data_IF_890581656771
#
_entry.id   IF_890581656771
#
_cell.length_a   1.000
_cell.length_b   1.000
_cell.length_c   1.000
_cell.angle_alpha   90.00
_cell.angle_beta   90.00
_cell.angle_gamma   90.00
#
_symmetry.space_group_name_H-M   'P 1'
#
loop_
_entity.id
_entity.type
_entity.pdbx_description
1 polymer ?
#
# COMPACT_ATOMS: atom_id res chain seq x y z
N UNK A 1 42.36 -0.87 33.03
CA UNK A 1 40.81 -1.70 33.37
C UNK A 1 39.86 -1.07 31.72
N UNK A 2 39.70 -1.55 31.09
CA UNK A 2 39.46 -2.07 29.36
C UNK A 2 37.49 -1.31 29.60
N UNK A 3 37.63 -0.13 28.77
CA UNK A 3 36.10 -0.12 28.86
C UNK A 3 35.58 -0.90 28.01
N UNK A 4 34.42 -1.09 28.28
CA UNK A 4 33.09 -2.37 27.95
C UNK A 4 32.38 -1.04 26.93
N UNK A 5 32.94 -1.49 25.74
CA UNK A 5 32.11 -1.00 24.41
C UNK A 5 30.90 -1.90 24.97
N UNK A 6 29.51 -1.07 24.84
CA UNK A 6 28.22 -1.59 24.66
C UNK A 6 28.05 -1.49 23.17
N UNK A 7 27.91 -2.51 22.67
CA UNK A 7 27.54 -3.17 21.13
C UNK A 7 26.01 -2.34 21.20
N UNK A 8 25.93 -1.55 19.80
CA UNK A 8 24.49 -1.16 19.85
C UNK A 8 23.35 -1.70 19.08
N UNK A 9 22.86 -3.15 19.79
CA UNK A 9 21.77 -3.67 19.29
C UNK A 9 20.53 -3.72 19.74
N UNK A 10 19.85 -2.98 20.99
CA UNK A 10 18.91 -2.41 21.29
C UNK A 10 18.49 -1.76 20.23
N UNK A 11 18.56 -0.79 19.72
CA UNK A 11 18.05 0.59 18.67
C UNK A 11 17.48 -0.92 17.40
N UNK A 12 18.19 -1.34 17.11
CA UNK A 12 18.16 -2.26 15.67
C UNK A 12 17.13 -3.31 15.94
N UNK A 13 17.09 -4.07 16.73
CA UNK A 13 15.93 -5.06 17.00
C UNK A 13 14.55 -4.29 17.80
N UNK A 14 14.92 -3.16 18.33
CA UNK A 14 13.55 -2.50 18.32
C UNK A 14 12.75 -1.73 17.83
N UNK A 15 13.16 -1.44 16.46
CA UNK A 15 12.92 -1.06 15.11
C UNK A 15 12.40 -1.99 14.12
N UNK A 16 13.06 -3.09 14.67
CA UNK A 16 12.17 -4.48 13.87
C UNK A 16 10.98 -4.93 14.59
N UNK A 17 10.85 -5.04 15.88
CA UNK A 17 9.55 -4.85 16.34
C UNK A 17 8.79 -3.96 16.02
N UNK A 18 9.21 -2.40 15.71
CA UNK A 18 8.12 -2.10 15.63
C UNK A 18 7.50 -1.81 14.12
N UNK A 19 8.49 -2.52 13.67
CA UNK A 19 7.67 -2.79 11.93
C UNK A 19 6.75 -3.42 11.79
N UNK A 20 7.35 -5.09 12.80
CA UNK A 20 6.06 -6.20 12.65
C UNK A 20 4.76 -5.88 13.26
N UNK A 21 4.70 -5.27 14.45
CA UNK A 21 3.49 -4.74 15.02
C UNK A 21 3.12 -3.81 14.01
N UNK A 22 3.50 -2.81 12.86
CA UNK A 22 2.80 -2.22 11.82
C UNK A 22 2.16 -3.21 10.95
N UNK A 23 2.60 -3.95 10.56
CA UNK A 23 2.72 -5.14 9.50
C UNK A 23 1.47 -6.17 9.33
N UNK A 24 1.65 -6.51 10.85
CA UNK A 24 0.52 -7.39 10.86
C UNK A 24 -0.87 -6.72 11.35
N UNK A 25 -1.26 -5.40 11.14
CA UNK A 25 -2.50 -5.22 11.45
C UNK A 25 -3.76 -4.75 10.05
N UNK A 26 -2.90 -5.94 8.76
CA UNK A 26 -3.60 -6.12 7.26
C UNK A 26 -3.96 -7.51 7.23
N UNK A 27 -4.89 -8.09 7.01
CA UNK A 27 -5.70 -9.31 7.07
C UNK A 27 -4.74 -9.85 6.19
N UNK A 28 -3.67 -9.80 5.65
CA UNK A 28 -2.96 -10.62 4.52
C UNK A 28 -1.62 -11.76 4.98
N UNK A 29 -2.03 -12.07 6.66
CA UNK A 29 -1.05 -12.56 7.14
C UNK A 29 -0.55 -13.63 7.32
N UNK A 30 -0.65 -14.75 6.27
CA UNK A 30 -0.01 -15.66 6.08
C UNK A 30 0.54 -15.58 5.16
N UNK A 31 0.80 -14.43 4.15
CA UNK A 31 2.25 -14.37 2.94
C UNK A 31 3.16 -13.84 3.93
N UNK A 32 2.70 -12.75 4.86
CA UNK A 32 3.40 -11.95 5.98
C UNK A 32 4.45 -12.91 6.58
N UNK A 33 3.78 -14.01 7.26
CA UNK A 33 4.26 -14.52 8.22
C UNK A 33 5.52 -15.46 7.31
N UNK A 34 5.20 -16.02 6.23
CA UNK A 34 6.67 -16.73 5.52
C UNK A 34 7.46 -15.83 5.68
N UNK A 35 7.46 -14.51 5.15
CA UNK A 35 8.18 -13.43 4.78
C UNK A 35 8.90 -12.85 5.88
N UNK A 36 8.12 -13.08 6.96
CA UNK A 36 8.84 -12.46 8.33
C UNK A 36 9.32 -13.48 8.81
N UNK A 37 9.07 -15.03 8.97
CA UNK A 37 9.98 -15.79 9.38
C UNK A 37 11.39 -15.74 8.60
N UNK A 38 11.60 -15.58 7.11
CA UNK A 38 12.79 -15.24 6.87
C UNK A 38 13.60 -14.11 6.72
N UNK A 39 12.87 -12.78 7.62
CA UNK A 39 13.50 -11.63 7.75
C UNK A 39 14.11 -11.62 9.28
N UNK A 40 13.46 -12.41 10.06
CA UNK A 40 14.38 -12.99 11.47
C UNK A 40 15.45 -13.87 11.55
N UNK A 41 15.67 -14.14 10.14
CA UNK A 41 17.15 -15.57 10.33
C UNK A 41 17.74 -14.42 9.56
N UNK A 42 17.86 -12.92 8.42
CA UNK A 42 18.97 -12.79 8.21
C UNK A 42 18.66 -11.09 7.81
N UNK A 43 19.69 -10.16 8.30
CA UNK A 43 19.38 -8.77 8.05
C UNK A 43 19.33 -8.48 6.52
N UNK A 44 18.00 -7.96 6.64
CA UNK A 44 17.66 -7.00 5.07
C UNK A 44 19.16 -6.92 4.52
N UNK A 45 19.34 -7.13 2.88
CA UNK A 45 20.56 -7.04 2.87
C UNK A 45 19.96 -5.70 1.80
N UNK A 46 20.92 -4.35 1.39
CA UNK A 46 20.52 -3.32 0.58
C UNK A 46 19.65 -3.82 -0.36
N UNK A 47 20.31 -4.27 -1.37
CA UNK A 47 19.93 -4.77 -2.51
C UNK A 47 18.23 -5.86 -2.65
N UNK A 48 17.27 -6.03 -1.18
CA UNK A 48 16.31 -6.64 -0.70
C UNK A 48 15.52 -5.38 -0.53
N UNK A 49 16.17 -4.63 -0.12
CA UNK A 49 15.01 -3.23 0.19
C UNK A 49 15.17 -2.95 -1.13
N UNK A 50 16.34 -2.42 -2.45
CA UNK A 50 15.95 -1.79 -3.29
C UNK A 50 14.63 -2.61 -4.10
N UNK A 51 14.90 -4.81 -3.82
CA UNK A 51 13.96 -5.05 -4.36
C UNK A 51 12.60 -4.72 -3.92
N UNK A 52 12.47 -5.06 -2.86
CA UNK A 52 11.02 -4.46 -2.29
C UNK A 52 10.74 -3.05 -2.70
N UNK A 53 11.33 -1.85 -2.87
CA UNK A 53 10.58 -0.63 -3.45
C UNK A 53 10.43 -0.64 -4.65
N UNK A 54 10.99 -1.53 -5.18
CA UNK A 54 10.92 -1.30 -6.94
C UNK A 54 9.30 -2.24 -6.73
N UNK A 55 9.00 -3.08 -6.48
CA UNK A 55 8.04 -4.17 -6.22
C UNK A 55 6.85 -3.18 -5.62
N UNK A 56 6.88 -2.32 -4.86
CA UNK A 56 6.05 -1.47 -4.10
C UNK A 56 5.66 -0.29 -5.29
N UNK A 57 6.72 0.47 -6.24
CA UNK A 57 6.66 1.36 -6.51
C UNK A 57 5.80 0.76 -7.84
N UNK A 58 6.09 -0.45 -8.13
CA UNK A 58 5.22 -1.07 -9.52
C UNK A 58 3.69 -0.79 -9.07
N UNK A 59 3.28 -1.50 -8.22
CA UNK A 59 1.87 -1.94 -7.78
C UNK A 59 1.25 -0.50 -7.55
N UNK A 60 1.90 0.57 -6.58
CA UNK A 60 1.27 1.78 -6.97
C UNK A 60 0.91 2.38 -8.09
N UNK A 61 1.91 2.46 -9.22
CA UNK A 61 1.79 2.58 -10.47
C UNK A 61 0.13 1.90 -11.16
N UNK A 62 0.70 0.58 -10.94
CA UNK A 62 -0.72 -0.59 -11.40
C UNK A 62 -2.20 0.02 -10.53
N UNK A 63 -2.36 0.31 -9.16
CA UNK A 63 -3.49 1.05 -8.65
C UNK A 63 -3.53 2.57 -9.11
N UNK A 64 -2.92 3.00 -9.58
CA UNK A 64 -2.96 4.40 -10.01
C UNK A 64 -3.75 3.69 -11.01
N UNK A 65 -3.45 3.28 -11.95
CA UNK A 65 -4.07 2.88 -13.11
C UNK A 65 -5.16 2.31 -13.13
N UNK A 66 -6.16 1.17 -12.09
CA UNK A 66 -7.14 1.43 -11.81
C UNK A 66 -7.67 2.33 -11.25
N UNK A 67 -6.98 3.10 -10.48
CA UNK A 67 -8.18 4.33 -10.33
C UNK A 67 -8.46 5.22 -11.73
N UNK A 68 -7.90 5.18 -12.51
CA UNK A 68 -7.84 6.18 -13.52
C UNK A 68 -9.00 5.65 -14.45
N UNK A 69 -9.32 4.06 -14.19
CA UNK A 69 -10.12 3.17 -15.26
C UNK A 69 -11.88 3.40 -14.54
N UNK A 70 -11.27 3.44 -13.23
CA UNK A 70 -12.85 3.57 -12.43
C UNK A 70 -13.58 5.08 -12.43
N UNK A 71 -12.47 6.21 -13.03
CA UNK A 71 -13.20 7.71 -12.77
C UNK A 71 -13.58 7.73 -14.63
N UNK A 72 -12.87 7.13 -15.46
CA UNK A 72 -13.36 7.08 -16.49
C UNK A 72 -14.87 6.29 -16.87
N UNK A 73 -14.52 5.27 -16.01
CA UNK A 73 -15.81 4.38 -16.02
C UNK A 73 -16.93 4.92 -15.63
N UNK A 74 -16.82 6.09 -14.31
CA UNK A 74 -17.88 6.62 -13.54
C UNK A 74 -18.14 7.41 -14.50
N UNK A 75 -17.68 8.61 -15.43
CA UNK A 75 -17.62 9.66 -16.49
C UNK A 75 -18.29 8.66 -17.76
N UNK A 76 -18.46 7.89 -17.69
CA UNK A 76 -19.04 7.19 -18.53
C UNK A 76 -20.45 6.94 -18.27
N UNK A 77 -20.81 6.50 -16.92
CA UNK A 77 -21.95 6.26 -16.81
C UNK A 77 -22.55 7.37 -16.19
N UNK A 78 -22.13 8.20 -15.36
CA UNK A 78 -22.74 9.18 -15.49
C UNK A 78 -23.57 10.05 -16.89
N UNK A 79 -22.52 10.11 -17.74
CA UNK A 79 -23.28 11.11 -19.24
C UNK A 79 -24.10 9.75 -19.13
N UNK A 80 -24.54 8.65 -18.94
CA UNK A 80 -25.46 8.16 -19.52
C UNK A 80 -26.58 8.40 -18.47
N UNK A 81 -26.42 8.34 -17.25
CA UNK A 81 -27.77 8.68 -16.33
C UNK A 81 -28.54 10.13 -16.53
N UNK A 82 -27.29 11.26 -17.20
CA UNK A 82 -27.77 12.57 -17.70
C UNK A 82 -28.36 12.46 -18.95
N UNK A 83 -28.25 11.72 -19.82
CA UNK A 83 -29.24 11.54 -20.79
C UNK A 83 -30.51 10.55 -20.52
N UNK A 84 -30.32 9.50 -19.77
CA UNK A 84 -31.67 8.79 -19.52
C UNK A 84 -32.69 9.66 -18.79
N UNK A 85 -31.94 10.79 -17.27
CA UNK A 85 -32.92 11.43 -16.85
C UNK A 85 -33.63 12.73 -18.11
N UNK A 86 -32.53 13.30 -18.85
CA UNK A 86 -33.57 14.01 -19.95
C UNK A 86 -34.45 13.51 -20.84
N UNK A 87 -34.68 12.05 -20.86
CA UNK A 87 -35.39 11.26 -21.38
C UNK A 87 -36.59 10.70 -20.70
N UNK A 88 -36.44 11.31 -18.98
CA UNK A 88 -37.37 10.55 -18.11
C UNK A 88 -37.76 9.09 -17.53
N UNK A 89 -36.15 8.54 -18.30
CA UNK A 89 -36.24 6.68 -18.14
C UNK A 89 -35.35 6.66 -16.29
N UNK A 90 -35.53 5.64 -15.55
CA UNK A 90 -34.90 5.84 -14.45
C UNK A 90 -33.63 5.25 -14.47
N UNK A 91 -33.18 5.73 -13.81
CA UNK A 91 -31.73 5.43 -13.52
C UNK A 91 -31.13 5.21 -11.94
N UNK A 92 -31.68 4.67 -11.39
CA UNK A 92 -31.97 4.35 -10.09
C UNK A 92 -30.61 3.27 -9.71
N UNK A 93 -30.70 2.15 -10.59
CA UNK A 93 -29.80 1.12 -10.75
C UNK A 93 -28.30 1.66 -11.01
N UNK A 94 -28.18 2.85 -12.62
CA UNK A 94 -26.88 3.36 -12.92
C UNK A 94 -25.83 4.33 -11.29
N UNK A 95 -27.32 4.38 -11.02
CA UNK A 95 -26.53 5.85 -9.65
C UNK A 95 -26.23 5.09 -8.83
N UNK A 96 -26.78 3.66 -8.76
CA UNK A 96 -26.40 3.24 -7.30
C UNK A 96 -24.76 2.08 -8.08
N UNK A 97 -24.69 1.56 -8.92
CA UNK A 97 -23.20 1.48 -9.30
C UNK A 97 -22.38 2.33 -9.66
N UNK A 98 -22.47 3.23 -10.11
CA UNK A 98 -21.68 4.86 -9.81
C UNK A 98 -21.12 4.69 -8.80
N UNK A 99 -22.33 4.87 -7.06
CA UNK A 99 -21.71 4.86 -5.78
C UNK A 99 -20.81 3.36 -5.76
N UNK A 100 -21.40 2.47 -5.55
CA UNK A 100 -20.04 1.37 -5.66
C UNK A 100 -18.88 1.32 -6.27
N UNK A 101 -18.88 2.19 -7.89
CA UNK A 101 -17.47 2.63 -7.97
C UNK A 101 -16.74 3.40 -7.72
N UNK A 102 -17.53 4.15 -6.81
CA UNK A 102 -16.46 5.61 -6.21
C UNK A 102 -16.04 5.20 -4.72
N UNK A 103 -16.94 4.27 -3.96
CA UNK A 103 -16.30 3.76 -3.00
C UNK A 103 -15.65 2.60 -3.37
N UNK A 104 -15.40 1.99 -4.11
CA UNK A 104 -13.90 1.25 -4.79
C UNK A 104 -12.86 1.90 -5.27
N UNK A 105 -13.02 3.13 -5.50
CA UNK A 105 -12.03 3.92 -5.73
C UNK A 105 -11.56 4.56 -4.92
N UNK A 106 -12.42 5.04 -3.72
CA UNK A 106 -11.97 5.11 -2.19
C UNK A 106 -11.01 4.44 -1.27
N UNK A 107 -11.47 2.93 -1.35
CA UNK A 107 -10.38 1.98 -0.93
C UNK A 107 -9.45 1.86 -1.60
N UNK A 108 -9.39 2.19 -3.07
CA UNK A 108 -8.20 1.80 -3.38
C UNK A 108 -7.36 2.87 -3.13
N UNK A 109 -7.69 3.94 -2.98
CA UNK A 109 -7.11 5.65 -2.55
C UNK A 109 -6.15 4.92 -1.48
N UNK A 110 -7.12 4.81 -0.22
CA UNK A 110 -6.59 4.58 0.87
C UNK A 110 -5.09 3.42 1.07
N UNK A 111 -5.59 2.45 0.34
CA UNK A 111 -4.05 1.18 0.10
C UNK A 111 -3.16 1.93 -0.68
N UNK A 112 -3.18 3.38 -1.38
CA UNK A 112 -2.14 3.73 -2.10
C UNK A 112 -1.21 4.87 -0.89
N UNK A 113 -2.19 5.60 -0.40
CA UNK A 113 -2.00 6.17 0.78
C UNK A 113 -0.62 5.02 2.03
N UNK A 114 -1.53 3.68 1.97
CA UNK A 114 -0.81 3.06 2.98
C UNK A 114 0.22 2.68 2.47
N UNK A 115 0.28 2.64 1.26
CA UNK A 115 1.54 2.28 -0.01
C UNK A 115 2.21 2.95 0.20
N UNK A 116 2.29 4.21 0.26
CA UNK A 116 3.03 5.28 0.01
C UNK A 116 4.35 5.38 1.56
N UNK A 117 3.39 5.00 2.54
CA UNK A 117 4.04 5.34 4.06
C UNK A 117 5.31 4.18 3.84
N UNK A 118 4.88 2.82 3.17
CA UNK A 118 6.05 1.67 3.57
C UNK A 118 7.51 1.88 2.90
N UNK A 119 6.50 3.03 1.36
CA UNK A 119 7.87 3.60 0.77
C UNK A 119 8.87 3.67 1.13
N UNK A 120 8.08 5.23 2.00
CA UNK A 120 8.57 6.55 2.62
C UNK A 120 9.67 5.19 3.40
N UNK A 121 9.39 4.38 4.70
CA UNK A 121 9.67 3.85 5.08
C UNK A 121 10.94 3.38 4.87
N UNK A 122 11.07 2.11 3.86
CA UNK A 122 12.08 1.50 2.98
C UNK A 122 13.08 2.39 2.85
N UNK A 123 12.44 4.02 2.41
CA UNK A 123 13.45 5.19 2.07
C UNK A 123 14.35 5.57 3.27
N UNK A 124 13.56 6.08 4.04
CA UNK A 124 14.61 6.00 5.22
C UNK A 124 15.43 4.87 5.73
N UNK A 125 15.17 3.50 5.66
CA UNK A 125 15.70 2.57 6.27
C UNK A 125 17.24 2.55 4.91
N UNK A 126 16.86 2.79 4.02
CA UNK A 126 18.18 3.00 3.34
C UNK A 126 18.96 3.90 3.20
N UNK A 127 18.46 4.97 3.33
CA UNK A 127 19.22 6.23 3.75
C UNK A 127 20.02 5.59 4.95
N UNK A 128 19.41 5.35 5.95
CA UNK A 128 20.14 4.75 7.27
C UNK A 128 21.42 3.91 7.08
N UNK A 129 21.26 2.96 5.99
CA UNK A 129 22.09 1.88 5.87
C UNK A 129 23.28 2.00 4.79
N UNK A 130 23.02 3.25 4.17
CA UNK A 130 23.96 3.78 3.07
C UNK A 130 25.20 4.66 4.30
#
# INVERSE_FOLDING_TARGET
MNDGIISPKGLRDEWSLLLHTFLDDSSEAKKSDEMITQMKASPLTLDQIKGMRKDLSSKRKKMNQSIEKLKSKIEQMSNVVDNLELVGSDTTGLVKEINMLNNEGEQISEEIIVLDQKIKKLHELQDLMA
#
